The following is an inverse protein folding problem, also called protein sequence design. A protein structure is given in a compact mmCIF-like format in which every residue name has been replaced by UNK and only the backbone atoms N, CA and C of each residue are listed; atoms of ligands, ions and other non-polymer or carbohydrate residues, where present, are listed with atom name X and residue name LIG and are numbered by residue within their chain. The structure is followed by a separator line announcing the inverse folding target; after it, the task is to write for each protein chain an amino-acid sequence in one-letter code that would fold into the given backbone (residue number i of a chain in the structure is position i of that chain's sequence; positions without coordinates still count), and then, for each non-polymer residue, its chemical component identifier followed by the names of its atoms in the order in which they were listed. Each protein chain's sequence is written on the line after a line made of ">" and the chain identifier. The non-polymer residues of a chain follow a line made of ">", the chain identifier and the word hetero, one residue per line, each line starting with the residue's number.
data_IF_124370182804
#
_entry.id   IF_124370182804
#
_cell.length_a   1.000
_cell.length_b   1.000
_cell.length_c   1.000
_cell.angle_alpha   90.00
_cell.angle_beta   90.00
_cell.angle_gamma   90.00
#
_symmetry.space_group_name_H-M   'P 1'
#
loop_
_entity.id
_entity.type
_entity.pdbx_description
1 polymer ?
#
# COMPACT_ATOMS: atom_id res chain seq x y z
N UNK A 1 4.34 12.95 37.70
CA UNK A 1 4.67 14.02 36.63
C UNK A 1 5.62 13.47 35.75
N UNK A 2 6.22 12.48 35.86
CA UNK A 2 7.01 11.84 34.31
C UNK A 2 5.54 11.09 33.03
N UNK A 3 4.88 10.06 34.04
CA UNK A 3 3.79 9.66 33.52
C UNK A 3 2.66 10.65 32.38
N UNK A 4 2.94 11.62 33.16
CA UNK A 4 2.08 12.71 32.87
C UNK A 4 2.50 13.57 31.19
N UNK A 5 3.63 13.64 31.34
CA UNK A 5 4.25 14.41 30.32
C UNK A 5 4.41 13.50 29.15
N UNK A 6 4.80 12.26 29.42
CA UNK A 6 4.75 10.95 28.07
C UNK A 6 3.49 10.94 27.68
N UNK A 7 2.37 11.02 28.00
CA UNK A 7 0.70 11.06 28.06
C UNK A 7 0.68 11.98 27.11
N UNK A 8 0.80 12.91 27.91
CA UNK A 8 0.83 14.70 26.92
C UNK A 8 1.46 14.43 25.16
N UNK A 9 3.00 14.11 25.43
CA UNK A 9 3.45 14.18 24.38
C UNK A 9 3.19 13.26 22.79
N UNK A 10 2.52 12.19 23.67
CA UNK A 10 1.84 11.07 22.51
C UNK A 10 0.93 11.44 22.24
N UNK A 11 -0.53 12.30 23.27
CA UNK A 11 -1.36 12.75 22.52
C UNK A 11 -1.26 13.87 21.35
N UNK A 12 -0.20 14.60 21.78
CA UNK A 12 0.41 15.76 21.10
C UNK A 12 0.96 15.69 19.76
N UNK A 13 1.76 14.50 19.60
CA UNK A 13 2.23 13.65 17.91
C UNK A 13 1.14 13.09 17.59
N UNK A 14 0.26 12.35 18.21
CA UNK A 14 -0.72 11.61 17.53
C UNK A 14 -2.08 12.59 16.86
N UNK A 15 -2.29 13.32 18.32
CA UNK A 15 -3.02 14.73 17.10
C UNK A 15 -2.94 15.65 15.86
N UNK A 16 -1.29 15.72 15.95
CA UNK A 16 -0.42 16.61 14.59
C UNK A 16 -0.49 15.77 13.69
N UNK A 17 -0.52 14.25 13.67
CA UNK A 17 -0.17 12.91 12.73
C UNK A 17 -1.77 13.04 12.43
N UNK A 18 -2.76 12.84 12.79
CA UNK A 18 -4.07 13.10 12.58
C UNK A 18 -4.75 14.47 12.09
N UNK A 19 -4.07 15.62 12.12
CA UNK A 19 -4.74 16.14 11.11
C UNK A 19 -3.81 16.89 10.35
N UNK A 20 -2.35 16.59 10.31
CA UNK A 20 -1.84 16.57 8.83
C UNK A 20 -2.27 15.52 7.85
N UNK A 21 -2.85 13.95 7.85
CA UNK A 21 -2.87 13.03 7.35
C UNK A 21 -4.13 13.16 6.88
N UNK A 22 -5.43 13.56 7.62
CA UNK A 22 -6.75 14.05 7.30
C UNK A 22 -6.78 14.70 5.97
N UNK A 23 -5.97 15.47 5.48
CA UNK A 23 -5.65 15.84 4.15
C UNK A 23 -5.55 15.03 2.71
N UNK A 24 -5.11 14.14 3.26
CA UNK A 24 -4.39 13.02 2.03
C UNK A 24 -5.63 12.38 1.51
N UNK A 25 -7.00 12.65 2.42
CA UNK A 25 -8.26 11.90 2.10
C UNK A 25 -9.01 12.89 1.30
N UNK A 26 -8.88 14.08 0.89
CA UNK A 26 -9.28 15.11 0.15
C UNK A 26 -8.40 15.42 -0.96
N UNK A 27 -8.72 15.78 -2.42
CA UNK A 27 -8.15 16.10 -2.99
C UNK A 27 -8.91 17.37 -3.89
N UNK A 28 -8.28 18.07 -4.40
CA UNK A 28 -8.81 20.00 -5.53
C UNK A 28 -8.99 19.34 -6.49
N UNK A 29 -10.68 19.65 -7.16
CA UNK A 29 -10.46 19.25 -8.10
C UNK A 29 -11.64 21.05 -9.09
N UNK A 30 -11.01 21.27 -9.93
CA UNK A 30 -11.50 22.47 -10.59
C UNK A 30 -12.43 22.33 -11.81
N UNK A 31 -13.52 23.47 -11.50
CA UNK A 31 -14.62 23.24 -12.78
C UNK A 31 -14.04 24.05 -14.03
N UNK A 32 -13.97 23.45 -15.31
CA UNK A 32 -13.52 23.76 -16.22
C UNK A 32 -15.42 23.23 -17.58
N UNK A 33 -15.42 23.62 -18.26
CA UNK A 33 -16.37 23.76 -19.46
C UNK A 33 -15.39 23.15 -20.81
N UNK A 34 -15.36 21.93 -20.77
CA UNK A 34 -14.39 21.50 -21.87
C UNK A 34 -15.31 21.30 -23.21
N UNK A 35 -14.96 22.30 -24.49
CA UNK A 35 -15.60 22.34 -25.69
C UNK A 35 -14.73 20.92 -26.47
N UNK A 36 -15.37 19.44 -26.85
CA UNK A 36 -15.05 18.54 -27.40
C UNK A 36 -14.81 18.90 -29.10
N UNK A 37 -13.70 19.84 -29.31
CA UNK A 37 -13.60 19.99 -30.81
C UNK A 37 -13.57 19.28 -31.87
N UNK A 38 -14.01 19.00 -32.68
CA UNK A 38 -14.04 17.62 -33.51
C UNK A 38 -12.91 17.74 -34.48
N UNK A 39 -12.22 18.84 -35.04
CA UNK A 39 -10.97 19.19 -35.45
C UNK A 39 -9.90 18.64 -34.51
N UNK A 40 -9.96 18.88 -33.19
CA UNK A 40 -8.98 18.43 -32.15
C UNK A 40 -8.64 16.80 -31.68
N UNK A 41 -10.46 16.60 -31.66
CA UNK A 41 -10.69 14.72 -31.23
C UNK A 41 -10.91 14.12 -32.38
N UNK A 42 -11.45 14.77 -33.51
CA UNK A 42 -11.91 13.35 -34.24
C UNK A 42 -11.37 14.24 -35.94
N UNK A 43 -10.23 14.73 -36.39
CA UNK A 43 -9.90 15.65 -37.76
C UNK A 43 -10.60 14.64 -38.86
N UNK A 44 -11.21 13.25 -38.74
CA UNK A 44 -11.18 12.08 -40.23
C UNK A 44 -12.58 12.32 -40.12
N UNK A 45 -13.26 12.52 -38.73
CA UNK A 45 -14.79 12.08 -38.50
C UNK A 45 -15.44 11.00 -38.36
N UNK A 46 -14.44 10.11 -38.54
CA UNK A 46 -14.72 8.67 -38.41
C UNK A 46 -15.01 7.93 -37.24
N UNK A 47 -14.64 9.02 -35.73
CA UNK A 47 -15.31 8.44 -34.75
C UNK A 47 -14.50 6.83 -34.31
N UNK A 48 -13.45 6.59 -34.88
CA UNK A 48 -12.50 5.36 -34.77
C UNK A 48 -11.93 5.59 -33.28
N UNK A 49 -11.83 4.35 -32.62
CA UNK A 49 -11.65 4.24 -31.57
C UNK A 49 -9.83 4.80 -31.58
N UNK A 50 -9.03 4.14 -32.78
CA UNK A 50 -7.56 4.12 -32.32
C UNK A 50 -6.94 6.06 -32.38
N UNK A 51 -8.27 6.71 -33.21
CA UNK A 51 -7.83 7.88 -33.49
C UNK A 51 -8.37 8.66 -32.27
N UNK A 52 -9.30 8.75 -31.57
CA UNK A 52 -9.78 9.25 -30.30
C UNK A 52 -8.72 8.95 -29.55
N UNK A 53 -7.89 7.74 -29.26
CA UNK A 53 -6.56 7.39 -28.71
C UNK A 53 -6.02 8.47 -28.45
N UNK A 54 -5.67 9.13 -29.97
CA UNK A 54 -4.19 9.55 -30.06
C UNK A 54 -4.33 11.30 -30.38
N UNK A 55 -6.09 11.85 -29.65
CA UNK A 55 -6.20 13.30 -29.91
C UNK A 55 -5.81 13.69 -28.47
N UNK A 56 -4.97 15.76 -28.80
CA UNK A 56 -4.99 16.10 -28.37
C UNK A 56 -5.54 16.63 -26.42
N UNK A 57 -5.79 15.82 -26.05
CA UNK A 57 -6.91 16.18 -24.81
C UNK A 57 -6.22 17.75 -23.94
N UNK A 58 -4.83 17.54 -23.69
CA UNK A 58 -3.93 18.88 -23.22
C UNK A 58 -4.61 19.97 -24.12
N UNK A 59 -4.63 19.83 -25.69
CA UNK A 59 -5.07 21.12 -25.90
C UNK A 59 -6.34 21.64 -25.47
N UNK A 60 -6.94 20.64 -25.11
CA UNK A 60 -8.42 21.18 -25.05
C UNK A 60 -9.00 21.38 -23.30
N UNK A 61 -7.82 20.90 -22.53
CA UNK A 61 -7.53 21.84 -21.26
C UNK A 61 -6.86 22.50 -21.09
N UNK A 62 -6.40 23.27 -21.99
CA UNK A 62 -5.72 24.33 -22.01
C UNK A 62 -6.24 25.33 -22.81
N UNK A 63 -7.01 24.96 -24.21
CA UNK A 63 -8.17 26.01 -24.62
C UNK A 63 -9.41 26.01 -23.78
N UNK A 64 -9.79 25.31 -22.84
CA UNK A 64 -10.65 26.11 -22.01
C UNK A 64 -10.22 26.59 -20.87
N UNK A 65 -9.12 26.58 -20.13
CA UNK A 65 -8.37 27.42 -19.39
C UNK A 65 -7.83 28.51 -19.98
N UNK A 66 -7.75 29.15 -21.28
CA UNK A 66 -7.53 29.92 -21.96
C UNK A 66 -9.13 30.96 -22.50
N UNK A 67 -10.09 30.07 -22.28
CA UNK A 67 -10.86 30.77 -22.41
C UNK A 67 -12.09 31.67 -21.30
N UNK A 68 -11.26 30.90 -20.04
CA UNK A 68 -11.84 31.44 -18.29
C UNK A 68 -11.15 32.59 -17.82
N UNK A 69 -9.99 32.64 -18.97
CA UNK A 69 -8.41 33.33 -18.51
C UNK A 69 -7.88 33.97 -20.44
N UNK A 70 -8.89 35.16 -20.48
CA UNK A 70 -8.63 35.92 -22.08
C UNK A 70 -7.63 36.68 -22.19
N UNK A 71 -6.98 37.17 -20.74
CA UNK A 71 -6.00 37.88 -20.76
C UNK A 71 -4.43 37.31 -21.22
N UNK A 72 -4.44 35.92 -21.50
CA UNK A 72 -3.34 35.18 -21.03
C UNK A 72 -2.81 34.69 -22.75
N UNK A 73 -2.03 35.55 -23.02
CA UNK A 73 -1.61 35.08 -24.44
C UNK A 73 -0.26 34.71 -24.56
N UNK A 74 0.69 34.81 -23.47
CA UNK A 74 1.93 34.33 -23.91
C UNK A 74 2.23 32.73 -23.68
N UNK A 75 3.07 32.30 -24.23
CA UNK A 75 3.01 30.74 -24.31
C UNK A 75 3.65 29.65 -23.06
N UNK A 76 4.70 31.03 -22.13
CA UNK A 76 5.26 30.26 -20.97
C UNK A 76 3.75 30.15 -20.16
N UNK A 77 3.20 31.54 -20.41
CA UNK A 77 1.84 31.35 -18.99
C UNK A 77 0.67 30.25 -19.49
N UNK A 78 0.46 30.37 -20.95
CA UNK A 78 -0.49 29.32 -21.07
C UNK A 78 0.14 28.20 -20.50
N UNK A 79 1.54 28.07 -20.86
CA UNK A 79 1.88 26.47 -20.48
C UNK A 79 1.68 26.30 -18.45
N UNK A 80 2.28 27.29 -17.58
CA UNK A 80 1.97 27.63 -16.29
C UNK A 80 0.58 27.25 -16.25
N UNK A 81 -0.64 27.94 -16.82
CA UNK A 81 -1.40 28.12 -16.44
C UNK A 81 -2.79 26.11 -16.69
N UNK A 82 -1.86 25.51 -17.82
CA UNK A 82 -1.75 24.13 -17.82
C UNK A 82 -1.62 23.57 -17.11
N UNK A 83 -0.37 23.47 -16.18
CA UNK A 83 0.13 23.00 -14.75
C UNK A 83 -1.02 23.02 -13.88
N UNK A 84 -2.05 23.66 -13.93
CA UNK A 84 -3.36 23.97 -12.86
C UNK A 84 -3.71 22.24 -12.63
N UNK A 85 -4.31 21.67 -13.70
CA UNK A 85 -4.90 20.49 -14.09
C UNK A 85 -3.80 19.76 -13.89
N UNK A 86 -4.22 18.13 -12.84
CA UNK A 86 -3.35 17.32 -13.37
C UNK A 86 -3.44 16.31 -14.28
N UNK A 87 -2.23 15.47 -15.48
CA UNK A 87 -2.26 14.97 -16.25
C UNK A 87 -2.84 14.15 -16.66
N UNK A 88 -3.75 13.13 -15.47
CA UNK A 88 -4.71 12.48 -15.38
C UNK A 88 -5.81 12.48 -16.31
N UNK A 89 -6.19 13.69 -15.81
CA UNK A 89 -7.45 14.50 -16.47
C UNK A 89 -7.30 14.02 -18.25
N UNK A 90 -6.19 14.31 -18.81
CA UNK A 90 -5.93 13.81 -20.22
C UNK A 90 -6.59 12.36 -20.61
N UNK A 91 -6.24 11.87 -19.77
CA UNK A 91 -6.62 10.01 -19.78
C UNK A 91 -8.14 10.33 -18.68
N UNK A 92 -8.92 10.59 -18.69
CA UNK A 92 -9.83 10.57 -18.13
C UNK A 92 -10.94 11.38 -19.43
N UNK A 93 -10.66 12.52 -19.72
CA UNK A 93 -11.88 13.03 -20.92
C UNK A 93 -11.58 11.84 -22.02
N UNK A 94 -10.25 10.90 -22.33
CA UNK A 94 -10.02 10.39 -23.15
C UNK A 94 -10.97 9.30 -22.90
N UNK A 95 -10.78 9.01 -21.98
CA UNK A 95 -12.17 7.30 -21.74
C UNK A 95 -13.44 8.13 -21.84
N UNK A 96 -13.80 9.31 -21.33
CA UNK A 96 -15.41 9.82 -21.23
C UNK A 96 -15.39 9.85 -22.79
N UNK A 97 -14.89 10.36 -23.96
CA UNK A 97 -15.17 9.95 -25.22
C UNK A 97 -15.45 8.71 -25.73
N UNK A 98 -14.22 7.99 -26.31
CA UNK A 98 -14.66 6.47 -25.98
C UNK A 98 -15.85 5.89 -25.54
N UNK A 99 -16.33 6.41 -24.44
CA UNK A 99 -17.68 5.95 -23.91
C UNK A 99 -18.80 6.49 -24.17
N UNK A 100 -18.58 7.33 -24.66
CA UNK A 100 -19.35 8.80 -25.01
C UNK A 100 -19.58 9.78 -26.16
N UNK A 101 -19.02 8.62 -27.59
CA UNK A 101 -18.69 9.25 -28.51
C UNK A 101 -19.92 10.93 -29.39
N UNK A 102 -21.03 10.97 -28.96
CA UNK A 102 -22.08 11.88 -28.77
C UNK A 102 -21.79 12.98 -28.50
N UNK A 103 -20.89 13.32 -27.74
CA UNK A 103 -20.21 14.61 -27.01
C UNK A 103 -18.70 15.35 -28.24
N UNK A 104 -19.03 14.27 -29.06
CA UNK A 104 -17.90 15.38 -30.01
C UNK A 104 -18.74 16.15 -30.89
N UNK A 105 -18.05 17.96 -30.63
CA UNK A 105 -18.87 18.88 -31.02
C UNK A 105 -19.44 19.59 -29.94
N UNK A 106 -19.20 19.17 -29.06
CA UNK A 106 -20.22 19.62 -27.49
C UNK A 106 -19.44 19.95 -26.55
N UNK A 107 -19.93 21.21 -25.46
CA UNK A 107 -19.16 21.01 -24.58
C UNK A 107 -19.82 21.00 -23.13
N UNK A 108 -18.95 20.59 -22.45
CA UNK A 108 -19.24 20.09 -21.09
C UNK A 108 -18.95 20.40 -19.62
N UNK A 109 -19.29 20.64 -18.77
CA UNK A 109 -18.23 20.91 -17.59
C UNK A 109 -18.19 20.01 -16.97
N UNK A 110 -16.67 19.81 -16.42
CA UNK A 110 -15.92 18.79 -15.66
C UNK A 110 -15.37 19.20 -14.43
N UNK A 111 -15.37 18.45 -13.28
CA UNK A 111 -14.72 18.50 -12.07
C UNK A 111 -13.53 18.09 -12.47
N UNK A 112 -12.13 18.46 -12.61
CA UNK A 112 -10.89 18.19 -13.04
C UNK A 112 -10.39 18.06 -11.91
N UNK A 113 -9.24 16.91 -11.98
CA UNK A 113 -8.23 16.60 -10.06
C UNK A 113 -7.38 18.11 -10.67
N UNK A 114 -7.33 19.36 -9.52
CA UNK A 114 -6.02 20.05 -9.86
C UNK A 114 -4.99 19.60 -9.84
N UNK A 115 -3.66 19.59 -10.13
CA UNK A 115 -1.90 19.07 -9.74
C UNK A 115 -2.38 19.59 -8.35
N UNK A 116 -0.76 18.88 -7.85
CA UNK A 116 -0.33 18.52 -6.66
C UNK A 116 -0.08 19.78 -5.76
N UNK A 117 0.65 20.62 -6.98
CA UNK A 117 1.08 22.26 -6.24
C UNK A 117 -0.76 22.85 -6.23
N UNK A 118 -1.49 22.96 -6.43
CA UNK A 118 -2.60 23.68 -6.56
C UNK A 118 -3.74 22.92 -5.58
N UNK A 119 -3.12 21.60 -5.70
CA UNK A 119 -3.79 21.02 -3.94
C UNK A 119 -3.24 21.17 -2.96
N UNK A 120 -2.01 21.48 -2.81
CA UNK A 120 -1.31 22.09 -1.40
C UNK A 120 -1.39 23.45 -1.03
N UNK A 121 -1.93 24.67 -2.11
CA UNK A 121 -1.73 25.82 -1.96
C UNK A 121 -3.39 25.85 -0.99
N UNK A 122 -4.84 25.18 -1.63
CA UNK A 122 -5.98 25.02 -1.49
C UNK A 122 -5.92 24.39 -0.08
N UNK A 123 -5.11 23.10 0.55
CA UNK A 123 -5.04 22.77 1.76
C UNK A 123 -4.49 23.57 2.65
N UNK A 124 -3.44 24.15 2.41
CA UNK A 124 -3.18 24.94 3.48
C UNK A 124 -3.33 26.72 3.21
N UNK A 125 -3.83 27.25 3.81
CA UNK A 125 -4.39 28.87 3.33
C UNK A 125 -3.00 29.53 3.46
N UNK A 126 -2.11 29.21 4.60
CA UNK A 126 -1.34 29.97 5.27
C UNK A 126 0.08 30.53 4.39
N UNK A 127 -0.20 29.11 3.20
CA UNK A 127 0.77 29.56 1.77
C UNK A 127 0.76 30.30 1.49
N UNK A 128 -0.61 30.85 0.97
CA UNK A 128 -0.91 32.27 0.29
C UNK A 128 -0.87 33.41 0.84
N UNK A 129 -0.12 33.59 1.69
CA UNK A 129 0.20 34.67 2.33
C UNK A 129 1.50 34.98 2.11
N UNK A 130 2.65 34.15 2.00
CA UNK A 130 4.07 33.95 1.71
C UNK A 130 4.16 34.56 1.22
N UNK A 131 5.80 35.30 0.74
CA UNK A 131 6.44 35.43 -0.64
C UNK A 131 6.01 34.48 -1.72
N UNK A 132 7.12 35.44 -2.54
CA UNK A 132 6.44 34.38 -4.13
C UNK A 132 7.92 33.74 -3.74
N UNK A 133 9.15 33.70 -3.29
CA UNK A 133 10.10 33.29 -3.31
C UNK A 133 9.75 32.05 -1.98
N UNK A 134 9.18 31.64 -1.17
CA UNK A 134 8.91 30.80 -0.14
C UNK A 134 7.45 29.99 -0.68
N UNK A 135 6.80 30.19 -1.50
CA UNK A 135 5.55 29.33 -2.30
C UNK A 135 5.99 28.55 -3.75
N UNK A 136 4.84 27.38 -3.75
CA UNK A 136 5.23 26.34 -4.84
C UNK A 136 4.82 27.53 -6.09
N UNK A 137 3.97 28.44 -5.86
CA UNK A 137 3.36 28.89 -7.29
C UNK A 137 3.64 30.41 -7.21
N UNK A 138 3.92 31.00 -8.31
CA UNK A 138 4.12 32.51 -8.58
C UNK A 138 3.07 33.76 -8.20
N UNK A 139 3.26 34.76 -8.04
CA UNK A 139 1.66 35.71 -7.66
C UNK A 139 0.74 35.59 -8.78
N UNK A 140 1.10 35.57 -9.89
CA UNK A 140 0.06 35.09 -10.75
C UNK A 140 -0.66 34.27 -10.81
N UNK A 141 0.31 33.06 -10.56
CA UNK A 141 -0.60 31.67 -10.76
C UNK A 141 -1.25 31.26 -9.14
N UNK A 142 -1.13 32.59 -8.30
CA UNK A 142 -2.19 32.92 -7.18
C UNK A 142 -3.53 33.96 -7.78
N UNK A 143 -3.27 34.56 -8.47
CA UNK A 143 -3.99 35.79 -8.96
C UNK A 143 -5.40 34.53 -9.67
N UNK A 144 -4.61 33.73 -10.84
CA UNK A 144 -6.05 32.58 -11.34
C UNK A 144 -6.31 31.38 -10.16
N UNK A 145 -5.46 31.00 -9.08
CA UNK A 145 -6.42 30.47 -8.20
C UNK A 145 -7.57 31.53 -7.66
N UNK A 146 -7.04 32.18 -6.77
CA UNK A 146 -8.09 33.18 -6.16
C UNK A 146 -9.53 33.57 -7.00
N UNK A 147 -9.46 33.75 -8.35
CA UNK A 147 -10.41 33.80 -9.36
C UNK A 147 -11.03 32.62 -9.22
N UNK A 148 -10.35 31.62 -9.68
CA UNK A 148 -11.52 30.42 -9.44
C UNK A 148 -12.35 30.18 -7.96
N UNK A 149 -11.43 30.24 -6.99
CA UNK A 149 -11.96 30.48 -5.61
C UNK A 149 -13.31 30.92 -5.50
N UNK A 150 -12.99 32.40 -6.10
CA UNK A 150 -14.28 33.72 -5.77
C UNK A 150 -15.37 33.14 -6.68
N UNK A 151 -15.14 32.28 -7.68
CA UNK A 151 -16.40 31.94 -8.74
C UNK A 151 -17.00 30.77 -8.30
N UNK A 152 -16.48 30.18 -7.31
CA UNK A 152 -16.95 28.89 -6.39
C UNK A 152 -16.36 27.74 -7.56
N UNK A 153 -15.38 28.06 -8.42
CA UNK A 153 -15.36 27.16 -9.51
C UNK A 153 -13.97 25.83 -9.21
N UNK A 154 -14.21 25.98 -7.77
CA UNK A 154 -12.98 25.47 -6.65
C UNK A 154 -13.45 24.52 -5.81
N UNK A 155 -13.16 23.38 -5.27
CA UNK A 155 -13.86 22.73 -4.12
C UNK A 155 -13.24 20.96 -3.86
N UNK A 156 -12.92 20.94 -2.36
CA UNK A 156 -12.78 19.75 -1.89
C UNK A 156 -13.57 18.65 -2.61
N UNK A 157 -13.04 17.54 -3.03
CA UNK A 157 -13.80 16.39 -3.20
C UNK A 157 -13.17 14.86 -2.69
N UNK A 158 -13.88 14.31 -2.19
CA UNK A 158 -13.19 12.79 -1.86
C UNK A 158 -11.71 12.32 -2.82
N UNK A 159 -10.45 12.23 -2.01
CA UNK A 159 -9.27 11.55 -2.88
C UNK A 159 -9.78 9.81 -3.29
N UNK A 160 -10.22 9.72 -4.72
CA UNK A 160 -10.59 8.42 -4.57
C UNK A 160 -9.19 7.79 -5.14
N UNK A 161 -8.28 8.13 -5.87
CA UNK A 161 -7.41 7.79 -6.23
C UNK A 161 -6.24 7.32 -5.00
N UNK A 162 -6.36 8.02 -3.95
CA UNK A 162 -5.50 7.59 -2.87
C UNK A 162 -5.98 6.03 -2.47
N UNK A 163 -7.14 5.64 -2.73
CA UNK A 163 -7.75 4.12 -2.10
C UNK A 163 -7.73 3.29 -3.73
N UNK A 164 -7.24 3.65 -5.04
CA UNK A 164 -7.59 3.00 -5.63
C UNK A 164 -6.84 2.56 -6.93
N UNK A 165 -5.77 3.64 -6.54
CA UNK A 165 -4.77 3.63 -7.17
C UNK A 165 -3.56 2.78 -6.70
N UNK A 166 -2.51 3.13 -7.36
CA UNK A 166 -1.16 2.13 -6.58
C UNK A 166 0.05 3.41 -6.50
N UNK A 167 1.13 3.30 -6.56
CA UNK A 167 2.04 4.58 -6.49
C UNK A 167 2.14 5.00 -8.27
N UNK A 168 2.59 6.56 -8.08
CA UNK A 168 2.45 7.09 -9.20
C UNK A 168 3.70 8.15 -8.78
N UNK A 169 4.32 8.89 -10.07
CA UNK A 169 5.16 9.52 -9.58
C UNK A 169 4.43 11.29 -9.81
N UNK A 170 3.14 11.78 -9.89
CA UNK A 170 2.37 12.64 -9.50
C UNK A 170 1.90 12.06 -7.97
N UNK A 171 1.70 13.17 -7.38
CA UNK A 171 1.55 13.14 -5.95
C UNK A 171 0.13 13.19 -6.20
N UNK A 172 -0.80 13.98 -6.67
CA UNK A 172 -2.41 13.66 -6.23
C UNK A 172 -2.90 12.29 -7.39
N UNK A 173 -1.85 11.70 -7.91
CA UNK A 173 -2.79 10.27 -8.98
C UNK A 173 -2.28 8.99 -7.78
N UNK A 174 -1.24 9.12 -6.74
CA UNK A 174 -0.93 8.34 -5.78
C UNK A 174 -1.75 7.61 -4.91
N UNK A 175 -1.74 6.51 -4.84
CA UNK A 175 -2.35 5.31 -4.13
C UNK A 175 -2.05 4.22 -3.42
N UNK A 176 -2.52 3.92 -2.15
CA UNK A 176 -2.18 2.97 -1.16
C UNK A 176 -2.68 1.56 -1.47
N UNK A 177 -3.23 1.39 -2.25
CA UNK A 177 -3.82 0.01 -3.36
C UNK A 177 -3.27 -1.24 -2.88
N UNK A 178 -2.09 -0.75 -4.30
CA UNK A 178 -0.87 -1.29 -4.29
C UNK A 178 0.39 -1.86 -2.97
N UNK A 179 -0.01 -1.10 -2.36
CA UNK A 179 1.15 -1.46 -1.43
C UNK A 179 -0.14 -2.35 -0.03
N UNK A 180 -1.45 -2.37 0.25
CA UNK A 180 -2.22 -3.45 0.61
C UNK A 180 -2.59 -3.91 0.25
N UNK A 181 -2.69 -4.18 -1.23
CA UNK A 181 -3.04 -5.50 -2.06
C UNK A 181 -1.34 -6.45 -1.89
N UNK A 182 -0.64 -5.63 -1.71
CA UNK A 182 1.24 -5.84 -1.71
C UNK A 182 1.16 -6.72 -0.30
N UNK A 183 1.02 -6.15 0.69
CA UNK A 183 1.21 -6.49 2.05
C UNK A 183 0.50 -7.70 2.52
N UNK A 184 -1.20 -8.28 1.88
CA UNK A 184 -1.63 -8.82 2.38
C UNK A 184 -1.55 -9.96 1.71
N UNK A 185 -1.01 -10.58 0.63
CA UNK A 185 -0.25 -11.35 -0.25
C UNK A 185 0.88 -12.08 0.26
N UNK A 186 1.92 -11.10 0.37
CA UNK A 186 2.78 -11.18 1.55
C UNK A 186 2.42 -11.87 2.97
N UNK A 187 1.76 -11.38 3.69
CA UNK A 187 1.11 -12.07 4.67
C UNK A 187 0.47 -13.45 4.89
N UNK A 188 -0.59 -13.22 3.71
CA UNK A 188 -1.34 -14.44 3.17
C UNK A 188 -0.29 -15.98 2.78
N UNK A 189 0.87 -15.77 2.05
CA UNK A 189 2.01 -16.45 2.50
C UNK A 189 2.56 -16.71 3.22
N UNK A 190 3.32 -16.02 3.75
CA UNK A 190 4.22 -16.57 5.38
C UNK A 190 2.98 -17.06 6.26
N UNK A 191 1.95 -17.13 6.47
CA UNK A 191 0.69 -17.52 7.15
C UNK A 191 0.65 -18.89 6.53
N UNK A 192 0.54 -18.95 5.55
CA UNK A 192 0.19 -20.24 4.97
C UNK A 192 1.58 -21.27 5.22
N UNK A 193 2.67 -20.78 4.78
CA UNK A 193 4.19 -21.84 5.20
C UNK A 193 4.22 -21.88 6.40
N UNK A 194 4.25 -20.26 7.50
CA UNK A 194 4.67 -20.50 8.46
C UNK A 194 3.84 -21.18 9.88
N UNK A 195 2.77 -21.37 9.41
CA UNK A 195 1.59 -21.93 10.72
C UNK A 195 1.82 -23.39 10.61
N UNK A 196 1.35 -23.76 9.75
CA UNK A 196 1.07 -25.40 9.48
C UNK A 196 2.81 -25.95 9.31
N UNK A 197 3.39 -25.87 9.26
CA UNK A 197 4.90 -25.59 9.22
C UNK A 197 5.41 -25.65 11.11
N UNK A 198 5.98 -24.85 11.44
CA UNK A 198 5.30 -24.44 12.45
C UNK A 198 5.05 -24.98 13.71
N UNK A 199 3.77 -25.47 13.74
CA UNK A 199 2.58 -26.32 14.76
C UNK A 199 3.30 -27.59 14.78
N UNK A 200 3.12 -28.36 13.49
CA UNK A 200 3.88 -29.66 13.15
C UNK A 200 5.29 -29.99 13.88
N UNK A 201 6.18 -28.99 13.37
CA UNK A 201 6.92 -29.00 14.23
C UNK A 201 7.22 -29.04 15.93
N UNK A 202 6.73 -28.17 16.70
CA UNK A 202 6.26 -27.78 17.96
C UNK A 202 5.31 -28.81 18.41
N UNK A 203 4.80 -29.53 17.86
CA UNK A 203 4.18 -31.15 17.99
C UNK A 203 4.93 -31.86 17.97
N UNK A 204 6.07 -31.84 17.22
CA UNK A 204 6.96 -33.13 17.01
C UNK A 204 7.77 -33.17 18.11
N UNK A 205 8.19 -31.96 17.92
CA UNK A 205 9.21 -31.64 19.11
C UNK A 205 9.02 -32.06 20.61
N UNK A 206 7.82 -31.32 21.13
CA UNK A 206 7.06 -31.61 22.40
C UNK A 206 6.46 -33.16 23.01
N UNK A 207 5.66 -33.76 21.69
CA UNK A 207 4.78 -35.00 22.18
C UNK A 207 5.56 -36.25 21.25
N UNK A 208 5.70 -36.27 20.40
CA UNK A 208 6.53 -37.43 19.39
C UNK A 208 7.53 -37.35 19.43
N UNK A 209 8.73 -36.53 19.60
CA UNK A 209 10.17 -36.76 19.19
C UNK A 209 10.51 -37.61 20.48
N UNK A 210 12.14 -38.15 20.68
CA UNK A 210 12.77 -38.94 21.19
C UNK A 210 13.46 -37.96 22.04
N UNK A 211 13.72 -38.28 23.32
CA UNK A 211 14.30 -37.27 23.98
C UNK A 211 15.85 -37.82 24.41
N UNK A 212 16.36 -37.12 23.31
CA UNK A 212 18.11 -37.28 22.52
C UNK A 212 18.76 -36.28 22.73
N UNK A 213 19.92 -36.49 22.28
CA UNK A 213 20.74 -35.49 22.35
C UNK A 213 20.63 -34.35 20.87
N UNK A 214 20.43 -35.67 19.81
CA UNK A 214 19.79 -34.98 18.51
C UNK A 214 18.60 -33.84 18.24
N UNK A 215 17.34 -34.13 19.42
CA UNK A 215 16.18 -33.31 19.81
C UNK A 215 16.56 -31.76 20.21
N UNK A 216 17.44 -32.42 21.66
CA UNK A 216 17.96 -30.94 22.13
C UNK A 216 19.05 -30.35 20.97
N UNK A 217 19.94 -30.80 19.98
CA UNK A 217 20.51 -30.07 19.72
C UNK A 217 19.27 -29.24 18.59
N UNK A 218 18.48 -29.50 17.64
CA UNK A 218 17.24 -28.84 16.90
C UNK A 218 16.69 -27.72 17.96
N UNK A 219 16.30 -28.07 18.94
CA UNK A 219 15.57 -27.22 20.24
C UNK A 219 16.73 -25.89 20.32
N UNK A 220 18.02 -26.24 20.56
CA UNK A 220 19.13 -25.36 20.53
C UNK A 220 19.03 -24.11 19.37
N UNK A 221 18.98 -25.24 18.05
CA UNK A 221 19.14 -24.19 16.86
C UNK A 221 18.16 -23.10 16.60
N UNK A 222 16.70 -24.03 16.71
CA UNK A 222 15.67 -23.00 16.73
C UNK A 222 15.37 -22.09 17.59
N UNK A 223 15.93 -21.88 18.93
CA UNK A 223 15.81 -20.89 20.02
C UNK A 223 17.38 -19.51 19.29
N UNK A 224 18.15 -20.36 19.05
CA UNK A 224 19.29 -19.55 18.03
C UNK A 224 18.47 -18.85 17.08
N UNK A 225 18.09 -19.78 16.44
CA UNK A 225 16.95 -18.62 15.44
C UNK A 225 16.46 -17.83 14.92
N UNK A 226 16.06 -17.82 16.29
CA UNK A 226 14.41 -16.49 17.08
C UNK A 226 15.50 -15.25 17.42
N UNK A 227 16.81 -15.23 17.49
CA UNK A 227 17.75 -14.47 17.78
C UNK A 227 18.49 -13.78 16.80
N UNK A 228 18.55 -14.67 15.56
CA UNK A 228 19.10 -14.12 14.54
C UNK A 228 18.84 -12.51 13.98
N UNK A 229 19.32 -11.42 13.88
CA UNK A 229 18.78 -9.89 13.66
C UNK A 229 17.80 -10.58 11.67
N UNK A 230 16.54 -9.81 11.31
CA UNK A 230 15.65 -9.58 10.91
C UNK A 230 16.36 -9.26 8.92
N UNK A 231 17.42 -8.72 8.86
CA UNK A 231 18.47 -8.21 7.84
C UNK A 231 18.93 -10.16 7.06
N UNK A 232 19.34 -10.58 8.36
CA UNK A 232 20.17 -11.81 7.89
C UNK A 232 19.00 -12.71 6.96
N UNK A 233 18.25 -12.97 6.86
CA UNK A 233 17.03 -13.52 6.58
C UNK A 233 16.32 -13.02 5.29
N UNK A 234 16.50 -11.70 4.83
CA UNK A 234 16.58 -11.14 3.44
C UNK A 234 18.00 -11.27 2.85
N UNK A 235 19.25 -11.01 3.69
CA UNK A 235 20.26 -11.59 2.71
C UNK A 235 20.27 -13.01 2.32
N UNK A 236 19.77 -13.98 2.55
CA UNK A 236 19.32 -15.41 2.51
C UNK A 236 18.57 -15.27 1.84
N UNK A 237 16.93 -14.63 1.59
CA UNK A 237 16.24 -14.65 0.40
C UNK A 237 16.71 -14.01 -0.83
N UNK A 238 17.55 -13.28 -0.86
CA UNK A 238 18.50 -12.61 -1.81
C UNK A 238 19.27 -13.56 -2.31
N UNK A 239 20.03 -14.40 -1.81
CA UNK A 239 20.97 -15.39 -2.17
C UNK A 239 20.17 -16.49 -2.47
N UNK A 240 19.14 -16.87 -1.96
CA UNK A 240 18.90 -17.91 -2.53
C UNK A 240 17.45 -18.02 -3.18
N UNK A 241 16.54 -17.39 -2.71
CA UNK A 241 15.40 -16.94 -3.38
C UNK A 241 15.42 -16.69 -5.09
N UNK A 242 16.21 -15.19 -4.70
CA UNK A 242 16.48 -14.91 -5.89
C UNK A 242 17.69 -15.14 -7.13
N UNK A 243 18.54 -15.27 -6.62
CA UNK A 243 20.09 -15.95 -7.36
C UNK A 243 20.11 -17.48 -7.74
N UNK A 244 19.25 -18.35 -6.84
CA UNK A 244 19.86 -19.64 -6.98
C UNK A 244 18.32 -20.34 -7.14
N UNK A 245 16.82 -20.26 -7.02
CA UNK A 245 15.58 -20.21 -7.14
C UNK A 245 15.58 -19.32 -8.68
N UNK A 246 15.54 -18.43 -8.71
CA UNK A 246 15.81 -17.28 -10.09
C UNK A 246 14.00 -16.69 -9.80
N UNK A 247 13.61 -16.79 -8.49
CA UNK A 247 12.33 -15.88 -8.20
C UNK A 247 11.90 -14.42 -8.93
N UNK A 248 11.14 -14.07 -9.21
CA UNK A 248 10.94 -12.41 -9.68
C UNK A 248 11.18 -11.65 -8.38
N UNK A 249 11.90 -10.08 -8.55
CA UNK A 249 12.48 -9.81 -7.57
C UNK A 249 11.25 -8.71 -7.33
N UNK A 250 10.80 -8.57 -5.48
CA UNK A 250 9.85 -7.48 -5.62
C UNK A 250 9.01 -8.05 -5.41
N UNK A 251 8.28 -9.60 -5.72
CA UNK A 251 7.20 -10.30 -5.65
C UNK A 251 6.86 -10.66 -4.40
N UNK A 252 5.41 -10.56 -3.95
CA UNK A 252 4.94 -11.23 -2.92
C UNK A 252 5.18 -12.62 -2.30
N UNK A 253 5.75 -13.74 -3.08
CA UNK A 253 5.76 -14.91 -3.02
C UNK A 253 7.46 -15.00 -1.95
N UNK A 254 8.29 -14.43 -2.55
CA UNK A 254 9.24 -14.70 -2.10
C UNK A 254 9.70 -13.25 -0.67
N UNK A 255 8.72 -12.68 -0.57
CA UNK A 255 8.81 -11.69 0.70
C UNK A 255 8.16 -12.43 1.79
N UNK A 256 6.88 -13.36 1.36
CA UNK A 256 6.54 -14.32 2.26
C UNK A 256 7.23 -15.10 2.56
N UNK A 257 7.97 -15.81 1.44
CA UNK A 257 8.88 -16.95 2.20
C UNK A 257 9.88 -16.36 3.22
N UNK A 258 10.47 -15.40 2.83
CA UNK A 258 11.70 -14.91 3.63
C UNK A 258 11.10 -14.52 5.31
N UNK A 259 9.91 -13.80 5.59
CA UNK A 259 9.15 -13.68 6.44
C UNK A 259 9.01 -14.89 6.96
N UNK A 260 8.15 -15.68 6.77
CA UNK A 260 7.84 -17.00 6.54
C UNK A 260 8.86 -18.08 7.67
N UNK A 261 10.16 -17.48 6.67
CA UNK A 261 11.32 -18.47 7.99
C UNK A 261 11.55 -17.66 9.13
N UNK A 262 11.25 -16.41 9.44
CA UNK A 262 11.96 -15.48 10.49
C UNK A 262 10.65 -15.64 11.28
N UNK A 263 9.35 -16.02 10.75
CA UNK A 263 8.41 -16.52 11.72
C UNK A 263 7.75 -17.98 12.48
N UNK A 264 8.50 -18.78 11.73
CA UNK A 264 8.64 -20.21 12.17
C UNK A 264 9.16 -20.45 13.45
N UNK A 265 10.23 -19.73 13.89
CA UNK A 265 10.82 -19.92 15.45
C UNK A 265 9.82 -19.82 16.28
N UNK A 266 9.44 -18.43 16.40
CA UNK A 266 8.62 -18.02 17.30
C UNK A 266 7.07 -18.37 17.26
N UNK A 267 6.48 -19.20 16.50
CA UNK A 267 5.40 -19.97 16.00
C UNK A 267 5.97 -21.61 16.53
N UNK A 268 6.95 -21.89 16.79
CA UNK A 268 6.89 -23.34 17.21
C UNK A 268 7.15 -22.63 18.99
N UNK A 269 7.96 -22.29 19.59
CA UNK A 269 8.53 -22.18 20.28
C UNK A 269 7.12 -21.81 21.53
N UNK A 270 6.22 -21.11 20.50
CA UNK A 270 4.52 -20.24 20.79
C UNK A 270 3.98 -21.66 21.04
N UNK A 271 4.26 -22.62 20.08
CA UNK A 271 3.50 -23.97 19.78
C UNK A 271 3.87 -25.13 21.22
N UNK A 272 4.84 -25.55 21.45
CA UNK A 272 5.54 -26.06 22.15
C UNK A 272 5.12 -25.45 23.97
N UNK A 273 4.94 -24.22 23.91
CA UNK A 273 4.34 -23.77 25.28
C UNK A 273 3.37 -23.93 25.74
N UNK A 274 2.63 -24.20 24.57
CA UNK A 274 0.79 -23.98 24.53
C UNK A 274 0.56 -25.36 24.86
N UNK A 275 1.74 -26.68 24.44
CA UNK A 275 1.30 -27.54 24.94
C UNK A 275 1.85 -28.11 25.90
N UNK A 276 3.05 -27.74 26.41
CA UNK A 276 3.20 -27.80 28.14
C UNK A 276 2.63 -27.09 28.83
N UNK A 277 1.62 -25.91 28.27
CA UNK A 277 0.53 -25.83 29.35
C UNK A 277 -0.47 -26.32 29.79
N UNK A 278 -0.62 -27.47 28.79
CA UNK A 278 -1.49 -28.49 29.41
C UNK A 278 -1.73 -29.50 30.68
N UNK A 279 -2.41 -29.78 31.36
CA UNK A 279 -2.26 -30.69 32.31
C UNK A 279 -1.94 -32.45 32.12
N UNK A 280 -0.84 -32.98 32.67
CA UNK A 280 -0.72 -33.92 32.50
C UNK A 280 -1.58 -34.93 32.21
N UNK A 281 -2.15 -34.67 33.34
CA UNK A 281 -3.75 -36.02 33.62
C UNK A 281 -4.20 -36.14 32.69
N UNK A 282 -4.29 -35.05 31.67
CA UNK A 282 -5.28 -35.38 30.33
C UNK A 282 -4.31 -36.04 29.32
N UNK A 283 -3.61 -36.22 29.20
CA UNK A 283 -2.25 -37.26 28.39
C UNK A 283 -2.64 -38.67 29.11
N UNK A 284 -2.34 -38.66 30.54
CA UNK A 284 -2.69 -39.79 31.74
C UNK A 284 -3.84 -40.39 31.18
N UNK A 285 -5.30 -40.00 31.54
CA UNK A 285 -6.62 -40.01 31.28
C UNK A 285 -6.78 -40.51 29.50
N UNK A 286 -6.31 -40.16 28.81
CA UNK A 286 -6.17 -40.37 27.47
C UNK A 286 -5.29 -41.91 26.89
N UNK A 287 -4.96 -42.07 27.68
CA UNK A 287 -3.80 -43.45 27.53
C UNK A 287 -4.31 -44.48 28.40
N UNK A 288 -4.51 -43.99 29.44
CA UNK A 288 -5.47 -45.26 29.87
C UNK A 288 -6.37 -45.54 29.60
N UNK A 289 -7.35 -44.86 28.66
CA UNK A 289 -8.66 -45.07 27.95
C UNK A 289 -8.37 -46.04 26.65
N UNK A 290 -7.11 -45.98 26.15
CA UNK A 290 -6.51 -46.99 25.25
C UNK A 290 -6.05 -46.11 23.96
N UNK A 291 -6.42 -45.01 24.19
CA UNK A 291 -5.50 -44.10 22.81
C UNK A 291 -3.89 -44.18 22.57
N UNK A 292 -3.76 -44.07 21.50
CA UNK A 292 -2.31 -43.96 20.93
C UNK A 292 -2.08 -42.29 21.18
N UNK A 293 -0.68 -42.35 21.31
CA UNK A 293 0.12 -41.27 21.49
C UNK A 293 -0.73 -39.86 20.03
N UNK A 294 -0.79 -40.65 19.09
CA UNK A 294 -0.91 -39.45 17.65
C UNK A 294 -2.53 -39.26 17.99
N UNK A 295 -3.49 -39.77 18.79
CA UNK A 295 -4.56 -39.76 18.74
C UNK A 295 -4.64 -38.86 20.05
N UNK A 296 -3.96 -39.22 20.72
CA UNK A 296 -3.86 -38.42 22.56
C UNK A 296 -3.75 -36.62 21.97
N UNK A 297 -2.46 -36.85 21.09
CA UNK A 297 -2.47 -35.25 20.44
C UNK A 297 -3.35 -34.29 19.95
N UNK A 298 -4.13 -35.10 18.79
CA UNK A 298 -4.95 -34.49 17.75
C UNK A 298 -6.26 -34.13 18.15
N UNK A 299 -7.44 -35.36 19.17
CA UNK A 299 -7.86 -34.92 20.16
C UNK A 299 -8.29 -34.36 21.08
N UNK A 300 -7.22 -34.41 21.72
CA UNK A 300 -7.24 -33.71 22.98
C UNK A 300 -6.34 -32.55 23.48
N UNK A 301 -4.81 -32.75 22.90
CA UNK A 301 -3.53 -31.87 23.29
C UNK A 301 -3.87 -30.48 22.49
N UNK A 302 -4.15 -31.02 21.36
CA UNK A 302 -4.11 -29.96 20.36
C UNK A 302 -4.70 -28.45 20.49
N UNK A 303 -6.25 -29.65 20.26
CA UNK A 303 -7.58 -28.38 20.79
C UNK A 303 -7.77 -27.73 21.56
N UNK A 304 -6.84 -28.11 23.07
CA UNK A 304 -7.09 -27.39 23.72
C UNK A 304 -5.38 -26.35 23.99
N UNK A 305 -4.56 -26.56 23.48
CA UNK A 305 -3.32 -25.80 23.30
C UNK A 305 -3.50 -24.93 22.39
N UNK A 306 -4.91 -24.98 21.62
CA UNK A 306 -4.67 -23.81 19.99
C UNK A 306 -5.54 -22.58 20.03
N UNK A 307 -6.04 -21.88 21.35
CA UNK A 307 -5.76 -20.54 21.60
C UNK A 307 -4.36 -20.16 22.39
N UNK A 308 -3.64 -20.53 23.10
CA UNK A 308 -1.97 -20.28 22.85
C UNK A 308 -1.40 -20.49 21.45
N UNK A 309 -1.35 -21.32 20.76
CA UNK A 309 -0.76 -21.32 19.81
C UNK A 309 -1.37 -19.82 19.07
N UNK A 310 -2.27 -19.70 18.85
CA UNK A 310 -3.21 -19.20 17.63
C UNK A 310 -2.78 -17.53 18.33
N UNK A 311 -2.32 -17.17 19.67
CA UNK A 311 -1.79 -16.52 19.98
C UNK A 311 -0.65 -15.78 19.51
N UNK A 312 0.57 -17.26 19.73
CA UNK A 312 1.60 -17.44 19.57
C UNK A 312 2.22 -16.75 17.48
N UNK A 313 0.68 -17.29 17.03
CA UNK A 313 0.95 -17.11 15.48
C UNK A 313 0.37 -15.73 15.54
N UNK A 314 -0.25 -14.99 16.28
CA UNK A 314 -0.67 -13.55 15.76
C UNK A 314 0.58 -12.45 16.16
N UNK A 315 0.96 -13.06 17.64
CA UNK A 315 2.56 -12.26 18.01
C UNK A 315 3.59 -12.58 16.58
N UNK A 316 3.27 -13.34 15.99
CA UNK A 316 4.44 -13.85 14.69
C UNK A 316 3.91 -12.86 13.57
N UNK A 317 2.76 -13.16 13.26
CA UNK A 317 2.64 -12.33 12.41
C UNK A 317 2.48 -10.86 12.15
N UNK A 318 2.23 -10.42 13.66
CA UNK A 318 2.05 -8.60 13.66
C UNK A 318 4.02 -8.43 13.70
N UNK A 319 4.54 -9.13 14.13
CA UNK A 319 6.15 -8.77 14.07
C UNK A 319 6.45 -8.84 12.40
N UNK A 320 5.94 -9.42 11.96
CA UNK A 320 6.05 -9.67 10.42
C UNK A 320 5.57 -8.69 9.83
N UNK A 321 4.13 -8.33 9.80
CA UNK A 321 3.62 -7.20 9.18
C UNK A 321 4.58 -5.86 9.66
N UNK A 322 5.53 -5.39 10.53
CA UNK A 322 6.59 -4.74 10.88
C UNK A 322 7.46 -4.63 10.81
N UNK A 323 7.73 -5.52 9.84
CA UNK A 323 9.60 -5.43 9.33
C UNK A 323 9.51 -5.26 8.29
N UNK A 324 10.63 -4.05 8.22
CA UNK A 324 10.53 -3.34 6.68
C UNK A 324 12.48 -4.12 6.08
N UNK A 325 13.19 -4.20 6.88
CA UNK A 325 14.50 -4.58 6.61
C UNK A 325 15.08 -5.81 5.72
N UNK A 326 14.18 -7.13 5.90
CA UNK A 326 14.19 -8.19 4.86
C UNK A 326 13.75 -7.95 3.84
N UNK A 327 12.35 -6.92 3.90
CA UNK A 327 11.61 -6.94 2.68
C UNK A 327 12.55 -5.77 1.83
N UNK A 328 13.05 -4.96 2.18
CA UNK A 328 14.13 -3.93 1.61
C UNK A 328 15.39 -4.63 0.50
N UNK A 329 15.88 -5.73 1.28
CA UNK A 329 16.63 -6.55 0.68
C UNK A 329 16.71 -7.22 -0.28
N UNK A 330 15.03 -8.08 -0.63
CA UNK A 330 14.35 -8.50 -1.37
C UNK A 330 13.81 -7.46 -2.50
N UNK A 331 13.71 -5.99 -2.45
CA UNK A 331 13.48 -4.76 -3.60
C UNK A 331 11.89 -4.90 -3.20
N UNK A 332 10.96 -5.52 -2.33
CA UNK A 332 9.36 -4.95 -2.31
C UNK A 332 9.71 -3.64 -2.11
N UNK A 333 10.48 -2.93 -1.84
CA UNK A 333 10.13 -1.22 -1.30
C UNK A 333 10.21 -0.71 -2.48
N UNK A 334 10.11 -0.84 -4.27
CA UNK A 334 10.29 -0.42 -5.13
C UNK A 334 9.06 0.53 -5.06
N UNK A 335 9.10 1.75 -6.05
CA UNK A 335 8.10 1.91 -7.13
C UNK A 335 7.47 1.35 -8.22
N UNK A 336 6.09 0.97 -7.68
CA UNK A 336 5.31 0.25 -8.83
C UNK A 336 3.99 0.35 -8.87
N UNK A 337 3.78 1.09 -10.33
CA UNK A 337 2.71 1.58 -10.69
C UNK A 337 1.58 0.62 -11.28
N UNK A 338 1.34 -0.24 -11.00
CA UNK A 338 0.56 -1.42 -11.00
C UNK A 338 0.43 -2.22 -10.10
N UNK A 339 -1.26 -2.36 -9.93
CA UNK A 339 -2.00 -3.14 -8.50
C UNK A 339 -1.60 -4.47 -9.24
N UNK A 340 -0.49 -4.91 -8.01
CA UNK A 340 -0.01 -6.64 -8.31
C UNK A 340 -1.44 -7.51 -8.27
N UNK A 341 -1.84 -8.02 -9.19
CA UNK A 341 -2.44 -9.04 -9.69
C UNK A 341 -3.14 -10.60 -9.38
N UNK A 342 -1.46 -10.98 -8.91
CA UNK A 342 -0.70 -12.09 -8.68
C UNK A 342 0.05 -12.54 -7.71
N UNK A 343 0.65 -13.20 -6.91
CA UNK A 343 1.67 -13.41 -5.99
C UNK A 343 2.92 -13.42 -6.27
N UNK A 344 2.92 -13.56 -7.92
CA UNK A 344 4.76 -13.34 -8.78
C UNK A 344 4.45 -11.96 -9.31
N UNK A 345 3.81 -11.22 -9.04
CA UNK A 345 3.99 -9.95 -10.11
C UNK A 345 4.34 -9.05 -8.31
N UNK A 346 5.10 -7.75 -8.98
CA UNK A 346 5.73 -7.05 -8.22
C UNK A 346 5.25 -6.11 -7.53
N UNK A 347 5.65 -6.26 -6.15
CA UNK A 347 4.70 -5.16 -5.40
C UNK A 347 5.55 -4.63 -4.61
N UNK A 348 4.76 -3.40 -3.97
CA UNK A 348 5.26 -2.83 -2.81
C UNK A 348 4.30 -3.27 -1.44
N UNK A 349 4.91 -3.56 -0.56
CA UNK A 349 4.60 -3.76 0.77
C UNK A 349 4.52 -2.16 1.77
N UNK A 350 3.41 -2.33 2.64
CA UNK A 350 3.35 -1.76 3.88
C UNK A 350 4.00 -2.08 5.05
N UNK A 351 5.24 -1.34 5.35
CA UNK A 351 5.74 -1.51 6.72
C UNK A 351 5.62 -1.61 7.76
#
# INVERSE_FOLDING_TARGET
>A
HLRTRRQRQMCIRDSSIINEGKNAFKSTYIKLDINFDEKTVDPEGLRNIDDLKFANYKKLITSSLKNYFPEVSDKKELRSLGEFISSSEEQNLMNFIISNNDYIGNSKSFWLLASSTIDVIHKNPDMQNLSEDDRLITDRQLGWFKSFEKNGDIKFGLNKNFFLKADSTEPEQAGILGSVIGTFFTLFITLILSFPIAVAAGVFLEELAPKNKFTDFIEVNINNLAAVPSIIFGLLGLAIFLNVMHLPRSAPVVGGMVLALMTLPTIIIATRASLKAVPPSIREAAIGLGATKFQTVNHHLLPLSLPGILTGTILGMSRALGESAPLLMIGMVAFIVDVPGSFTDSATVLP
#
